data_IF_213644440843
#
_entry.id   IF_213644440843
#
_cell.length_a   1.000
_cell.length_b   1.000
_cell.length_c   1.000
_cell.angle_alpha   90.00
_cell.angle_beta   90.00
_cell.angle_gamma   90.00
#
_symmetry.space_group_name_H-M   'P 1'
#
loop_
_entity.id
_entity.type
_entity.pdbx_description
1 polymer ?
#
# COMPACT_ATOMS: atom_id res chain seq x y z
N UNK A 1 8.92 -3.83 7.35
CA UNK A 1 10.02 -2.66 7.22
C UNK A 1 10.28 -1.48 6.40
N UNK A 2 9.97 -1.78 5.05
CA UNK A 2 10.20 -0.93 3.90
C UNK A 2 9.11 0.48 4.35
N UNK A 3 7.85 -0.53 4.04
CA UNK A 3 6.37 0.05 4.71
C UNK A 3 7.14 1.86 5.31
N UNK A 4 7.43 1.45 6.94
CA UNK A 4 7.24 2.31 7.74
C UNK A 4 8.59 3.43 7.58
N UNK A 5 9.62 2.45 6.85
CA UNK A 5 10.42 3.80 6.18
C UNK A 5 10.19 4.79 5.38
N UNK A 6 9.14 4.29 4.16
CA UNK A 6 8.45 5.11 3.53
C UNK A 6 7.52 6.18 4.06
N UNK A 7 6.80 6.08 5.22
CA UNK A 7 5.88 6.95 5.47
C UNK A 7 6.46 7.69 6.40
N UNK A 8 7.72 7.29 7.56
CA UNK A 8 8.38 8.06 7.56
C UNK A 8 9.18 9.20 6.28
N UNK A 9 9.77 8.74 5.52
CA UNK A 9 10.42 9.62 4.66
C UNK A 9 9.40 10.38 3.96
N UNK A 10 8.22 10.10 3.66
CA UNK A 10 7.04 11.08 3.18
C UNK A 10 6.81 11.91 4.00
N UNK A 11 6.90 11.80 5.41
CA UNK A 11 5.96 12.72 6.13
C UNK A 11 4.98 13.36 5.54
N UNK A 12 3.90 12.66 5.54
CA UNK A 12 2.64 13.63 5.08
C UNK A 12 2.20 14.29 6.12
N UNK A 13 1.40 15.12 5.64
CA UNK A 13 0.69 16.80 6.65
C UNK A 13 -0.08 15.87 7.42
N UNK A 14 -0.56 14.65 7.31
CA UNK A 14 -2.42 14.37 7.81
C UNK A 14 -1.43 13.35 8.46
N UNK A 15 -0.37 12.82 8.72
CA UNK A 15 0.27 11.92 9.43
C UNK A 15 1.63 12.46 10.96
N UNK A 16 1.04 12.86 12.18
CA UNK A 16 1.26 13.72 13.45
C UNK A 16 2.79 13.14 13.23
N UNK A 17 3.78 13.46 13.82
CA UNK A 17 4.91 12.70 14.31
C UNK A 17 5.14 12.33 16.06
N UNK A 18 4.07 13.05 15.96
CA UNK A 18 3.41 13.08 17.51
C UNK A 18 1.57 13.36 18.04
N UNK A 19 0.80 12.71 18.85
CA UNK A 19 -0.04 12.47 19.32
C UNK A 19 -0.84 11.75 18.89
N UNK A 20 -2.01 12.26 18.84
CA UNK A 20 -3.25 10.54 18.81
C UNK A 20 -3.44 10.28 17.07
N UNK A 21 -2.50 10.77 16.10
CA UNK A 21 -2.62 10.24 14.73
C UNK A 21 -1.65 8.86 14.36
N UNK A 22 -1.54 7.90 14.48
CA UNK A 22 -0.12 7.19 14.76
C UNK A 22 -0.77 6.25 13.94
N UNK A 23 0.04 6.06 12.69
CA UNK A 23 0.25 4.62 12.12
C UNK A 23 0.18 3.20 12.77
N UNK A 24 -0.88 2.56 13.22
CA UNK A 24 -1.45 1.48 13.70
C UNK A 24 -1.06 0.05 12.63
N UNK A 25 0.36 -0.65 13.00
CA UNK A 25 0.60 -1.81 12.28
C UNK A 25 -0.20 -2.72 12.70
N UNK A 26 -0.82 -3.88 11.83
CA UNK A 26 -1.08 -5.00 12.22
C UNK A 26 -1.47 -6.23 11.68
N UNK A 27 -0.33 -6.95 11.93
CA UNK A 27 -0.08 -8.36 11.21
C UNK A 27 -1.28 -9.10 11.37
N UNK A 28 -0.73 -9.48 10.08
CA UNK A 28 -2.48 -10.27 9.66
C UNK A 28 -2.01 -11.90 9.22
N UNK A 29 -0.73 -12.34 9.17
CA UNK A 29 -0.42 -13.49 8.71
C UNK A 29 -0.33 -13.35 6.85
N UNK A 30 -1.50 -14.69 6.53
CA UNK A 30 -1.05 -14.54 4.67
C UNK A 30 -2.61 -13.67 4.57
N UNK A 31 -2.38 -13.75 3.09
CA UNK A 31 -3.22 -12.73 2.29
C UNK A 31 -4.93 -13.20 2.71
N UNK A 32 -5.28 -14.81 2.76
CA UNK A 32 -6.52 -14.70 3.41
C UNK A 32 -6.95 -14.07 4.87
N UNK A 33 -6.50 -14.16 5.75
CA UNK A 33 -6.29 -13.80 6.84
C UNK A 33 -6.27 -12.13 6.84
N UNK A 34 -5.99 -11.36 5.64
CA UNK A 34 -5.48 -9.73 5.51
C UNK A 34 -6.74 -9.81 4.80
N UNK A 35 -7.37 -10.28 3.98
CA UNK A 35 -8.94 -10.24 3.69
C UNK A 35 -9.89 -10.35 4.68
N UNK A 36 -10.02 -11.18 5.63
CA UNK A 36 -10.96 -10.96 5.96
C UNK A 36 -10.86 -10.25 7.34
N UNK A 37 -10.33 -9.62 7.79
CA UNK A 37 -10.10 -8.68 8.86
C UNK A 37 -10.53 -7.26 7.99
N UNK A 38 -9.83 -6.83 7.04
CA UNK A 38 -10.19 -5.87 6.06
C UNK A 38 -11.56 -5.16 6.32
N UNK A 39 -12.48 -6.01 6.09
CA UNK A 39 -13.94 -5.19 7.15
C UNK A 39 -13.90 -5.03 8.16
N UNK A 40 -13.22 -5.66 9.29
CA UNK A 40 -13.93 -5.25 10.29
C UNK A 40 -13.04 -4.03 10.90
N UNK A 41 -11.47 -3.93 10.00
CA UNK A 41 -10.71 -2.82 10.43
C UNK A 41 -11.42 -1.59 9.67
N UNK A 42 -12.34 -1.85 8.78
CA UNK A 42 -12.41 -0.71 7.70
C UNK A 42 -13.77 -0.48 9.02
N UNK A 43 -14.71 -0.98 9.19
CA UNK A 43 -15.85 -0.23 10.25
C UNK A 43 -15.10 0.32 11.78
N UNK A 44 -13.81 -0.33 12.10
CA UNK A 44 -13.12 0.11 13.24
C UNK A 44 -12.69 1.87 12.69
N UNK A 45 -12.03 2.01 11.29
CA UNK A 45 -11.55 3.17 10.65
C UNK A 45 -12.94 4.15 10.38
N UNK A 46 -14.24 4.14 10.15
CA UNK A 46 -15.39 4.72 10.03
C UNK A 46 -15.81 5.15 10.86
N UNK A 47 -15.74 4.45 12.02
CA UNK A 47 -16.38 5.01 13.60
C UNK A 47 -15.38 5.84 14.42
N UNK A 48 -14.24 5.71 14.05
CA UNK A 48 -13.31 6.78 14.33
C UNK A 48 -13.25 8.22 13.48
N UNK A 49 -14.17 8.35 12.55
CA UNK A 49 -14.21 9.65 11.54
C UNK A 49 -13.21 9.80 10.44
N UNK A 50 -13.76 10.77 9.85
CA UNK A 50 -13.18 11.54 8.49
C UNK A 50 -11.35 11.56 8.37
N UNK A 51 -11.18 11.52 9.74
CA UNK A 51 -9.26 11.55 9.79
C UNK A 51 -8.48 10.26 9.78
N UNK A 52 -9.68 8.94 9.75
CA UNK A 52 -9.10 7.55 9.77
C UNK A 52 -8.61 7.18 8.78
N UNK A 53 -7.87 6.27 7.76
CA UNK A 53 -7.97 5.67 7.28
C UNK A 53 -6.99 4.14 7.48
N UNK A 54 -7.80 2.83 6.23
CA UNK A 54 -7.16 2.24 6.52
C UNK A 54 -6.14 1.95 5.20
N UNK A 55 -5.43 1.36 5.24
CA UNK A 55 -4.25 0.91 4.44
C UNK A 55 -4.24 -0.60 4.68
N UNK A 56 -4.42 -1.02 3.22
CA UNK A 56 -4.09 -2.59 3.05
C UNK A 56 -2.70 -2.60 2.12
N UNK A 57 -2.00 -3.88 3.09
CA UNK A 57 -1.00 -4.27 2.12
C UNK A 57 -1.10 -5.47 1.83
N UNK A 58 -0.92 -6.20 0.37
CA UNK A 58 -0.92 -7.46 0.43
C UNK A 58 0.39 -8.01 -0.93
N UNK A 59 0.26 -9.44 -1.19
CA UNK A 59 1.49 -9.26 -1.83
C UNK A 59 -0.10 -9.84 -3.39
N UNK A 60 0.26 -9.49 -4.20
CA UNK A 60 -0.14 -10.20 -5.72
C UNK A 60 0.37 -11.47 -6.09
N UNK A 61 0.22 -12.55 -5.24
CA UNK A 61 0.71 -13.76 -6.14
C UNK A 61 0.93 -13.85 -6.92
N UNK A 62 1.47 -15.18 -7.55
CA UNK A 62 1.21 -15.66 -9.29
C UNK A 62 0.14 -16.04 -10.05
N UNK A 63 -0.23 -16.70 -8.82
CA UNK A 63 -2.11 -16.88 -9.18
C UNK A 63 -3.55 -16.03 -9.23
N UNK A 64 -2.59 -14.93 -9.08
CA UNK A 64 -3.64 -13.47 -9.32
C UNK A 64 -2.98 -12.77 -10.27
N UNK A 65 -3.83 -12.23 -11.25
CA UNK A 65 -4.00 -11.37 -12.64
C UNK A 65 -3.04 -9.84 -12.51
N UNK A 66 -3.60 -9.05 -11.38
CA UNK A 66 -3.50 -8.07 -11.29
C UNK A 66 -4.24 -7.13 -9.99
N UNK A 67 -3.58 -6.14 -9.49
CA UNK A 67 -4.16 -5.48 -8.59
C UNK A 67 -5.74 -4.99 -8.24
N UNK A 68 -6.15 -5.28 -9.65
CA UNK A 68 -7.62 -5.13 -9.72
C UNK A 68 -8.75 -6.67 -9.11
N UNK A 69 -8.02 -7.38 -9.76
CA UNK A 69 -8.32 -9.05 -9.53
C UNK A 69 -8.29 -9.25 -7.49
N UNK A 70 -7.21 -8.84 -7.23
CA UNK A 70 -6.85 -9.13 -5.81
C UNK A 70 -8.07 -8.31 -5.32
N UNK A 71 -8.09 -6.49 -5.56
CA UNK A 71 -9.21 -5.90 -4.93
C UNK A 71 -10.67 -6.56 -4.90
N UNK A 72 -10.88 -6.96 -6.07
CA UNK A 72 -12.37 -8.08 -5.82
C UNK A 72 -11.99 -8.72 -4.76
N UNK A 73 -11.50 -9.92 -4.64
CA UNK A 73 -11.48 -10.41 -3.23
C UNK A 73 -11.74 -9.75 -1.88
N UNK A 74 -11.10 -8.88 -1.95
CA UNK A 74 -11.41 -7.96 -0.83
C UNK A 74 -12.57 -7.07 -0.85
N UNK A 75 -13.18 -6.95 -1.89
CA UNK A 75 -14.43 -6.54 -1.83
C UNK A 75 -15.65 -7.32 -1.85
N UNK A 76 -15.50 -8.64 -1.92
CA UNK A 76 -16.56 -10.24 -2.17
C UNK A 76 -16.79 -9.91 -0.56
N UNK A 77 -15.40 -9.76 0.19
CA UNK A 77 -15.22 -10.12 1.54
C UNK A 77 -16.06 -9.01 2.24
N UNK A 78 -15.62 -7.88 1.76
CA UNK A 78 -16.38 -6.86 2.46
C UNK A 78 -17.59 -6.21 2.27
N UNK A 79 -18.04 -7.45 1.00
CA UNK A 79 -19.74 -6.92 0.77
C UNK A 79 -20.60 -7.78 1.90
N UNK A 80 -19.90 -9.40 1.52
CA UNK A 80 -20.39 -10.02 2.59
C UNK A 80 -20.99 -9.57 4.44
N UNK A 81 -20.05 -8.09 4.65
CA UNK A 81 -19.90 -8.16 6.00
C UNK A 81 -20.79 -7.13 5.65
N UNK A 82 -21.34 -6.35 5.00
CA UNK A 82 -22.69 -5.24 4.53
C UNK A 82 -21.81 -3.70 4.63
N UNK A 83 -19.81 -3.85 4.04
CA UNK A 83 -19.53 -2.84 3.87
C UNK A 83 -19.83 -2.02 2.11
N UNK A 84 -20.70 -0.80 2.39
CA UNK A 84 -20.98 -0.36 1.13
C UNK A 84 -19.79 0.07 0.41
N UNK A 85 -20.19 0.08 -1.34
CA UNK A 85 -18.66 0.46 -2.14
C UNK A 85 -17.81 1.66 -1.56
N UNK A 86 -18.85 2.53 -1.17
CA UNK A 86 -18.46 3.96 -1.08
C UNK A 86 -17.75 4.05 0.24
N UNK A 87 -17.95 2.90 1.24
CA UNK A 87 -17.09 3.01 2.44
C UNK A 87 -15.52 2.26 1.91
N UNK A 88 -16.21 1.23 1.50
CA UNK A 88 -15.09 0.34 0.75
C UNK A 88 -14.01 0.74 -0.21
N UNK A 89 -14.37 2.01 -0.87
CA UNK A 89 -13.29 2.77 -1.71
C UNK A 89 -12.74 4.14 -1.29
N UNK A 90 -12.89 3.55 0.39
CA UNK A 90 -11.94 4.67 0.96
C UNK A 90 -10.72 4.08 1.50
N UNK A 91 -10.54 2.68 1.39
CA UNK A 91 -9.16 1.93 1.48
C UNK A 91 -8.18 1.99 0.55
N UNK A 92 -7.09 2.03 1.36
CA UNK A 92 -5.96 2.39 -0.20
C UNK A 92 -5.42 1.19 0.14
N UNK A 93 -4.99 0.43 -1.20
CA UNK A 93 -4.62 -0.43 -0.91
C UNK A 93 -3.30 -0.35 -1.78
N UNK A 94 -2.29 -1.24 -1.48
CA UNK A 94 -0.73 -1.25 -1.87
C UNK A 94 -0.46 -2.77 -2.12
N UNK A 95 -0.27 -2.97 -3.11
CA UNK A 95 -0.07 -4.56 -4.01
C UNK A 95 1.10 -4.92 -5.03
N UNK A 96 2.22 -5.61 -4.44
CA UNK A 96 3.13 -5.89 -4.94
C UNK A 96 2.66 -6.74 -6.07
N UNK A 97 3.51 -7.35 -7.00
CA UNK A 97 3.56 -8.34 -7.60
C UNK A 97 4.52 -9.36 -7.14
N UNK A 98 3.96 -10.61 -6.96
CA UNK A 98 4.65 -11.68 -6.53
C UNK A 98 5.12 -11.41 -4.87
N UNK A 99 6.20 -9.96 -4.98
CA UNK A 99 6.67 -9.13 -3.56
C UNK A 99 7.29 -7.95 -3.66
N UNK A 100 7.49 -7.07 -2.38
CA UNK A 100 7.81 -6.22 -2.10
C UNK A 100 9.00 -6.06 -2.86
N UNK A 101 10.07 -7.02 -2.93
CA UNK A 101 11.42 -6.95 -3.22
C UNK A 101 11.58 -6.75 -4.85
N UNK A 102 10.69 -7.18 -5.36
CA UNK A 102 10.43 -6.69 -6.86
C UNK A 102 10.62 -4.71 -6.91
N UNK A 103 9.92 -4.38 -5.97
CA UNK A 103 9.40 -2.88 -5.82
C UNK A 103 11.06 -2.42 -5.51
N UNK A 104 11.97 -3.42 -4.36
CA UNK A 104 13.14 -2.51 -4.27
C UNK A 104 14.18 -3.29 -5.05
N UNK A 105 14.51 -4.25 -5.85
CA UNK A 105 14.79 -4.02 -7.04
C UNK A 105 14.83 -3.34 -7.66
N UNK A 106 13.83 -2.78 -8.62
CA UNK A 106 13.74 -1.91 -9.58
C UNK A 106 14.01 -0.24 -8.93
N UNK A 107 13.80 0.11 -7.66
CA UNK A 107 13.96 1.19 -7.04
C UNK A 107 15.20 1.47 -6.94
N UNK A 108 16.26 0.13 -6.55
CA UNK A 108 17.95 0.01 -7.08
C UNK A 108 18.64 0.47 -8.15
N UNK A 109 18.02 -0.89 -9.04
CA UNK A 109 18.91 -0.68 -10.18
C UNK A 109 17.99 -0.20 -11.52
N UNK A 110 16.99 0.45 -11.22
CA UNK A 110 15.76 1.13 -12.29
C UNK A 110 15.28 -0.14 -13.18
N UNK A 111 15.23 -1.07 -13.12
CA UNK A 111 14.30 -2.20 -13.66
C UNK A 111 14.10 -2.97 -12.61
N UNK A 112 12.90 -3.95 -13.08
CA UNK A 112 12.47 -5.44 -12.25
C UNK A 112 11.52 -5.84 -13.18
N UNK A 113 11.87 -7.46 -12.94
CA UNK A 113 10.78 -8.21 -14.15
C UNK A 113 10.17 -8.71 -13.09
N UNK A 114 8.46 -8.31 -12.52
CA UNK A 114 7.52 -8.89 -12.09
C UNK A 114 7.08 -9.89 -12.64
N UNK A 115 7.64 -10.68 -13.71
CA UNK A 115 6.85 -11.98 -13.65
C UNK A 115 7.74 -13.57 -13.27
N UNK A 116 8.79 -12.88 -12.45
CA UNK A 116 9.31 -13.66 -11.67
C UNK A 116 9.59 -12.99 -10.03
N UNK A 117 10.01 -13.87 -9.12
CA UNK A 117 9.75 -13.94 -7.52
C UNK A 117 10.89 -13.04 -7.51
N UNK A 118 10.81 -11.86 -6.77
CA UNK A 118 12.16 -10.40 -6.93
C UNK A 118 13.30 -11.30 -5.90
N UNK A 119 14.44 -10.87 -5.68
CA UNK A 119 15.39 -11.06 -4.95
C UNK A 119 15.45 -10.81 -3.34
N UNK A 120 15.81 -12.07 -2.54
CA UNK A 120 14.96 -11.63 -1.19
C UNK A 120 16.09 -10.76 -0.63
N UNK A 121 15.79 -9.75 -0.01
CA UNK A 121 16.81 -8.19 0.32
C UNK A 121 17.40 -8.71 1.94
N UNK A 122 18.02 -9.02 2.18
CA UNK A 122 18.70 -9.32 3.06
C UNK A 122 19.08 -8.53 4.31
N UNK A 123 19.05 -6.91 3.78
CA UNK A 123 19.63 -5.77 4.58
C UNK A 123 18.31 -4.74 4.85
N UNK A 124 18.19 -4.73 5.85
CA UNK A 124 17.38 -3.48 5.99
C UNK A 124 17.51 -1.83 5.55
N UNK A 125 19.20 -1.92 5.31
CA UNK A 125 19.42 -0.76 5.22
C UNK A 125 18.92 -0.49 3.14
N UNK A 126 19.07 -1.70 2.55
CA UNK A 126 18.63 -1.72 1.14
C UNK A 126 16.84 -1.35 0.71
N UNK A 127 16.31 -2.10 1.94
CA UNK A 127 14.97 -1.36 1.84
C UNK A 127 14.59 -0.28 1.96
N UNK A 128 15.50 -0.01 3.29
CA UNK A 128 15.20 1.63 3.41
C UNK A 128 15.26 2.63 2.81
N UNK A 129 16.71 2.62 1.99
CA UNK A 129 16.77 3.35 0.73
C UNK A 129 16.08 3.46 -0.29
N UNK A 130 15.59 1.87 -0.65
CA UNK A 130 14.60 2.11 -1.68
C UNK A 130 13.53 2.95 -1.27
N UNK A 131 12.73 2.57 0.13
CA UNK A 131 11.32 3.59 0.52
C UNK A 131 12.03 5.20 0.56
N UNK A 132 13.07 5.47 0.72
CA UNK A 132 13.10 7.02 0.80
C UNK A 132 13.59 7.73 -1.28
N UNK A 133 13.79 6.48 -1.75
CA UNK A 133 14.29 6.97 -3.11
C UNK A 133 12.46 7.19 -3.86
N UNK A 134 11.58 6.00 -3.34
CA UNK A 134 10.29 6.45 -3.83
C UNK A 134 9.51 7.33 -3.03
N UNK A 135 9.81 7.58 -2.14
CA UNK A 135 9.44 8.79 -1.40
C UNK A 135 9.48 10.37 -2.18
N UNK A 136 11.04 10.46 -2.57
CA UNK A 136 11.77 11.48 -3.20
C UNK A 136 10.85 11.49 -4.94
N UNK A 137 10.80 10.29 -5.65
CA UNK A 137 10.12 10.22 -6.50
C UNK A 137 8.55 10.26 -6.68
N UNK A 138 7.65 10.00 -5.51
CA UNK A 138 6.22 10.89 -5.30
C UNK A 138 6.66 12.23 -4.76
N UNK A 139 7.43 12.73 -4.22
CA UNK A 139 7.26 14.21 -4.24
C UNK A 139 7.79 15.01 -5.36
N UNK A 140 8.09 14.65 -5.98
CA UNK A 140 8.43 15.37 -7.42
C UNK A 140 7.19 15.42 -8.56
N UNK A 141 6.58 14.49 -8.06
CA UNK A 141 5.20 14.38 -9.12
C UNK A 141 5.66 13.86 -10.63
N UNK A 142 6.96 13.45 -11.04
CA UNK A 142 6.96 12.78 -12.51
C UNK A 142 6.69 11.78 -12.83
N UNK A 143 6.30 11.45 -13.94
CA UNK A 143 6.09 9.93 -14.56
C UNK A 143 7.76 9.47 -14.48
N UNK A 144 7.47 7.87 -13.76
CA UNK A 144 9.17 7.36 -14.12
C UNK A 144 8.87 6.39 -15.03
N UNK A 145 9.76 6.59 -15.64
CA UNK A 145 9.85 5.30 -16.69
C UNK A 145 10.45 3.73 -16.17
N UNK A 146 9.97 3.18 -16.86
CA UNK A 146 9.64 1.88 -16.65
C UNK A 146 9.24 1.48 -15.37
N UNK A 147 8.30 2.16 -14.81
CA UNK A 147 7.80 1.98 -13.52
C UNK A 147 6.95 0.44 -13.63
N UNK A 148 7.47 -0.70 -12.42
CA UNK A 148 6.69 -1.56 -12.75
C UNK A 148 5.12 -1.27 -12.61
N UNK A 149 4.44 -2.57 -13.03
CA UNK A 149 3.01 -2.52 -13.06
C UNK A 149 2.49 -2.17 -11.71
N UNK A 150 2.67 -3.04 -10.84
CA UNK A 150 2.15 -3.03 -9.43
C UNK A 150 2.36 -2.00 -8.63
N UNK A 151 3.78 -1.07 -8.93
CA UNK A 151 4.12 -0.37 -8.30
C UNK A 151 3.08 0.97 -8.56
N UNK A 152 3.10 1.02 -10.09
CA UNK A 152 2.49 1.72 -10.91
C UNK A 152 0.88 2.01 -10.39
N UNK A 153 0.53 0.77 -10.36
CA UNK A 153 -1.30 0.49 -9.85
C UNK A 153 -0.95 0.90 -8.38
N UNK A 154 -0.02 0.41 -7.20
CA UNK A 154 -0.22 1.26 -5.84
C UNK A 154 -0.65 2.68 -5.87
N UNK A 155 0.74 3.07 -6.75
CA UNK A 155 0.91 4.48 -6.54
C UNK A 155 -0.04 5.43 -7.13
N UNK A 156 -1.25 4.64 -8.42
CA UNK A 156 -2.80 5.83 -8.34
C UNK A 156 -3.45 5.68 -7.05
N UNK A 157 -3.73 4.47 -6.10
CA UNK A 157 -3.99 4.41 -4.89
C UNK A 157 -3.57 5.33 -3.91
N UNK A 158 -2.44 5.38 -3.94
CA UNK A 158 -2.14 6.31 -3.06
C UNK A 158 -2.43 8.29 -3.33
N UNK A 159 -1.63 8.61 -4.57
CA UNK A 159 -2.35 9.32 -5.23
C UNK A 159 -3.88 9.99 -4.85
N UNK A 160 -4.48 9.07 -5.43
CA UNK A 160 -6.43 9.05 -4.65
C UNK A 160 -6.47 9.47 -3.26
N UNK A 161 -5.95 8.70 -2.26
CA UNK A 161 -5.49 9.26 -0.72
C UNK A 161 -5.33 10.61 -0.54
N UNK A 162 -3.70 10.77 -1.13
CA UNK A 162 -3.06 12.23 -0.69
C UNK A 162 -4.10 13.16 -1.06
N UNK A 163 -4.85 13.17 -2.65
CA UNK A 163 -5.58 13.75 -2.89
C UNK A 163 -6.67 14.70 -2.05
N UNK A 164 -7.68 12.78 -1.55
CA UNK A 164 -8.97 13.04 -0.19
C UNK A 164 -8.70 13.92 1.21
N UNK A 165 -6.89 13.42 1.16
CA UNK A 165 -6.05 14.05 2.38
C UNK A 165 -6.30 15.70 2.48
N UNK A 166 -5.88 15.87 1.43
CA UNK A 166 -5.14 17.25 0.71
C UNK A 166 -6.20 18.58 0.44
N UNK A 167 -7.33 18.25 0.42
CA UNK A 167 -8.93 19.00 0.69
C UNK A 167 -9.39 18.73 2.01
N UNK A 168 -8.96 18.77 2.78
CA UNK A 168 -9.62 18.51 4.27
C UNK A 168 -8.73 19.96 5.39
#
# INVERSE_FOLDING_TARGET
>A
MFINKLMRALKPNWVRPEGSNVVRILPCGNRAGVIKRTPTELKNCLNAGGHTTLMVWADCDHDCADGNALRELFWQEAQRQEITKAQFDRVVFLFAKDRIENWIEFLTTGNTDESNEGRRVKHNREAAEAAKKLASMCSKGKPVKNMPPSLDWSCKNWRALVGRMGTS
#
